data_IF_979869393845
#
_entry.id   IF_979869393845
#
_cell.length_a   1.000
_cell.length_b   1.000
_cell.length_c   1.000
_cell.angle_alpha   90.00
_cell.angle_beta   90.00
_cell.angle_gamma   90.00
#
_symmetry.space_group_name_H-M   'P 1'
#
loop_
_entity.id
_entity.type
_entity.pdbx_description
1 polymer ?
#
# COMPACT_ATOMS: atom_id res chain seq x y z
N UNK A 1 -7.45 -64.66 46.61
CA UNK A 1 -8.68 -64.70 45.96
C UNK A 1 -8.87 -63.26 45.34
N UNK A 2 -8.72 -62.88 43.74
CA UNK A 2 -8.90 -61.75 43.36
C UNK A 2 -10.08 -61.70 42.95
N UNK A 3 -10.82 -60.53 43.73
CA UNK A 3 -12.37 -60.23 43.45
C UNK A 3 -12.46 -60.01 41.46
N UNK A 4 -12.33 -60.57 41.04
CA UNK A 4 -13.07 -60.39 39.27
C UNK A 4 -14.31 -59.27 39.71
N UNK A 5 -14.19 -58.11 38.76
CA UNK A 5 -15.09 -57.05 38.64
C UNK A 5 -15.87 -57.79 37.80
N UNK A 6 -17.32 -57.57 36.95
CA UNK A 6 -18.77 -57.54 36.40
C UNK A 6 -17.64 -57.78 34.60
N UNK A 7 -16.70 -57.89 34.48
CA UNK A 7 -15.94 -57.71 33.21
C UNK A 7 -15.02 -58.91 32.94
N UNK A 8 -15.49 -60.11 34.16
CA UNK A 8 -13.98 -61.07 34.63
C UNK A 8 -12.94 -60.91 34.67
N UNK A 9 -12.30 -59.75 34.37
CA UNK A 9 -10.76 -59.19 34.40
C UNK A 9 -10.24 -58.91 35.87
N UNK A 10 -9.06 -59.30 35.94
CA UNK A 10 -8.15 -59.43 37.80
C UNK A 10 -8.18 -58.01 37.35
N UNK A 11 -7.83 -57.46 39.07
CA UNK A 11 -7.53 -56.30 39.33
C UNK A 11 -6.01 -55.87 38.33
N UNK A 12 -5.55 -56.31 38.37
CA UNK A 12 -3.70 -56.07 37.22
C UNK A 12 -4.15 -55.69 35.74
N UNK A 13 -4.89 -56.42 35.36
CA UNK A 13 -5.33 -56.14 33.90
C UNK A 13 -6.13 -55.45 33.83
N UNK A 14 -7.15 -54.63 34.85
CA UNK A 14 -7.86 -53.37 34.52
C UNK A 14 -6.63 -52.18 34.80
N UNK A 15 -5.72 -52.07 35.80
CA UNK A 15 -4.98 -51.08 35.80
C UNK A 15 -4.28 -50.87 34.22
N UNK A 16 -3.96 -51.76 33.73
CA UNK A 16 -2.85 -51.94 32.77
C UNK A 16 -3.76 -51.32 31.71
N UNK A 17 -5.24 -51.59 31.37
CA UNK A 17 -5.90 -51.09 30.32
C UNK A 17 -6.43 -50.18 30.60
N UNK A 18 -6.74 -49.34 31.90
CA UNK A 18 -6.30 -48.01 32.67
C UNK A 18 -5.86 -46.62 32.29
N UNK A 19 -4.28 -47.61 32.11
CA UNK A 19 -3.04 -47.01 32.02
C UNK A 19 -2.80 -46.90 30.50
N UNK A 20 -3.58 -47.79 29.41
CA UNK A 20 -3.65 -47.45 27.95
C UNK A 20 -4.78 -46.54 27.74
N UNK A 21 -5.74 -46.57 28.41
CA UNK A 21 -7.11 -45.41 27.99
C UNK A 21 -6.69 -44.01 28.66
N UNK A 22 -5.76 -44.10 29.71
CA UNK A 22 -5.18 -42.79 29.70
C UNK A 22 -4.26 -41.96 28.96
N UNK A 23 -3.26 -43.12 27.94
CA UNK A 23 -2.26 -42.49 27.47
C UNK A 23 -2.96 -42.02 25.62
N UNK A 24 -4.32 -43.01 25.43
CA UNK A 24 -4.72 -43.01 24.48
C UNK A 24 -5.61 -41.23 24.31
N UNK A 25 -6.41 -41.11 25.82
CA UNK A 25 -7.18 -39.68 26.50
C UNK A 25 -5.84 -38.46 25.85
N UNK A 26 -4.49 -38.63 26.51
CA UNK A 26 -3.63 -37.55 26.48
C UNK A 26 -3.20 -37.41 25.05
N UNK A 27 -2.97 -38.60 24.05
CA UNK A 27 -3.13 -37.93 22.82
C UNK A 27 -3.64 -37.72 22.10
N UNK A 28 -5.17 -37.56 21.96
CA UNK A 28 -6.49 -37.12 21.52
C UNK A 28 -6.93 -35.75 22.45
N UNK A 29 -6.38 -35.06 23.15
CA UNK A 29 -6.45 -34.12 23.61
C UNK A 29 -5.22 -33.20 23.17
N UNK A 30 -3.43 -34.02 22.63
CA UNK A 30 -3.38 -32.98 21.73
C UNK A 30 -3.42 -32.71 20.59
N UNK A 31 -4.18 -33.55 20.28
CA UNK A 31 -4.29 -33.86 18.62
C UNK A 31 -5.69 -33.05 18.67
N UNK A 32 -6.94 -32.74 19.46
CA UNK A 32 -7.42 -31.94 19.60
C UNK A 32 -7.03 -30.46 19.82
N UNK A 33 -6.08 -29.83 20.80
CA UNK A 33 -5.66 -28.78 20.89
C UNK A 33 -4.70 -28.57 19.07
N UNK A 34 -4.22 -29.30 18.47
CA UNK A 34 -3.66 -28.98 17.81
C UNK A 34 -4.76 -28.50 16.33
N UNK A 35 -6.01 -29.04 16.40
CA UNK A 35 -6.98 -28.94 15.48
C UNK A 35 -7.52 -27.94 15.67
N UNK A 36 -7.60 -27.38 16.84
CA UNK A 36 -8.58 -26.08 17.52
C UNK A 36 -7.45 -25.00 16.89
N UNK A 37 -5.93 -24.85 17.28
CA UNK A 37 -5.65 -23.96 16.33
C UNK A 37 -4.96 -23.46 15.43
N UNK A 38 -5.37 -24.96 14.32
CA UNK A 38 -5.80 -25.03 13.14
C UNK A 38 -6.67 -24.02 12.24
N UNK A 39 -8.06 -24.88 13.35
CA UNK A 39 -8.97 -23.60 13.13
C UNK A 39 -8.88 -22.36 12.85
N UNK A 40 -8.52 -21.89 14.09
CA UNK A 40 -7.94 -20.28 14.34
C UNK A 40 -7.35 -19.85 13.73
N UNK A 41 -6.09 -20.38 13.18
CA UNK A 41 -5.58 -20.17 11.85
C UNK A 41 -6.22 -19.63 10.85
N UNK A 42 -7.45 -20.94 10.20
CA UNK A 42 -7.75 -20.75 9.32
C UNK A 42 -8.66 -19.72 9.09
N UNK A 43 -9.11 -19.14 9.98
CA UNK A 43 -10.53 -18.49 10.43
C UNK A 43 -9.61 -16.98 10.42
N UNK A 44 -8.51 -16.75 10.57
CA UNK A 44 -7.86 -15.86 10.78
C UNK A 44 -7.54 -15.18 8.81
N UNK A 45 -6.57 -16.59 8.39
CA UNK A 45 -6.67 -16.25 7.12
C UNK A 45 -7.73 -16.31 6.35
N UNK A 46 -9.06 -16.73 6.41
CA UNK A 46 -10.46 -16.63 5.59
C UNK A 46 -10.30 -14.99 5.75
N UNK A 47 -10.62 -14.23 6.85
CA UNK A 47 -10.77 -12.97 7.22
C UNK A 47 -9.96 -11.81 6.59
N UNK A 48 -8.69 -12.56 6.45
CA UNK A 48 -7.44 -11.55 5.87
C UNK A 48 -7.98 -11.84 4.09
N UNK A 49 -8.27 -12.86 3.53
CA UNK A 49 -8.59 -13.69 2.22
C UNK A 49 -9.70 -12.11 1.97
N UNK A 50 -10.97 -12.60 2.63
CA UNK A 50 -12.06 -11.79 2.32
C UNK A 50 -11.78 -10.19 2.77
N UNK A 51 -10.77 -9.39 3.44
CA UNK A 51 -10.62 -8.35 3.13
C UNK A 51 -9.73 -8.04 1.40
N UNK A 52 -8.50 -8.77 1.57
CA UNK A 52 -7.91 -8.45 0.29
C UNK A 52 -8.65 -8.50 -0.77
N UNK A 53 -9.95 -9.25 -0.78
CA UNK A 53 -10.68 -9.76 -2.21
C UNK A 53 -11.69 -8.61 -1.87
N UNK A 54 -11.77 -7.52 -1.27
CA UNK A 54 -12.84 -6.50 -1.33
C UNK A 54 -12.36 -5.44 -1.48
N UNK A 55 -10.47 -5.61 -1.08
CA UNK A 55 -9.61 -4.48 -1.56
C UNK A 55 -9.24 -4.22 -2.90
N UNK A 56 -9.40 -5.53 -3.58
CA UNK A 56 -9.37 -5.83 -5.03
C UNK A 56 -10.31 -5.39 -5.70
N UNK A 57 -11.41 -5.25 -5.12
CA UNK A 57 -13.39 -5.47 -5.54
C UNK A 57 -13.11 -3.81 -5.74
N UNK A 58 -12.68 -2.84 -4.82
CA UNK A 58 -12.88 -1.45 -4.89
C UNK A 58 -12.13 -0.75 -5.58
N UNK A 59 -10.77 -1.66 -5.60
CA UNK A 59 -9.71 -1.08 -6.76
C UNK A 59 -10.32 -0.96 -8.03
N UNK A 60 -10.68 -2.19 -8.35
CA UNK A 60 -11.22 -2.57 -9.87
C UNK A 60 -12.07 -1.63 -10.40
N UNK A 61 -13.12 -1.75 -9.13
CA UNK A 61 -14.25 -0.94 -9.44
C UNK A 61 -13.68 0.41 -9.77
N UNK A 62 -12.71 1.35 -8.96
CA UNK A 62 -12.35 3.13 -9.25
C UNK A 62 -11.40 3.06 -10.50
N UNK A 63 -11.16 2.02 -10.91
CA UNK A 63 -10.16 1.95 -11.98
C UNK A 63 -11.24 1.62 -13.37
N UNK A 64 -12.47 1.04 -13.56
CA UNK A 64 -13.43 1.23 -14.13
C UNK A 64 -14.14 2.44 -14.66
N UNK A 65 -14.15 3.30 -13.56
CA UNK A 65 -14.76 4.36 -13.05
C UNK A 65 -13.79 5.63 -13.97
N UNK A 66 -12.77 5.42 -13.72
CA UNK A 66 -11.79 6.40 -14.09
C UNK A 66 -11.43 6.07 -15.61
N UNK A 67 -11.75 4.88 -16.58
CA UNK A 67 -11.38 4.81 -17.59
C UNK A 67 -12.71 5.29 -18.36
N UNK A 68 -13.85 4.97 -17.50
CA UNK A 68 -15.40 5.12 -18.56
C UNK A 68 -15.30 6.67 -18.23
N UNK A 69 -14.92 7.54 -17.47
CA UNK A 69 -15.15 8.99 -17.46
C UNK A 69 -13.96 9.42 -18.64
N UNK A 70 -12.88 9.07 -18.79
CA UNK A 70 -11.83 9.48 -19.34
C UNK A 70 -12.32 9.25 -21.24
N UNK A 71 -13.48 7.96 -21.46
CA UNK A 71 -13.66 7.67 -22.50
C UNK A 71 -14.43 8.41 -22.91
N UNK A 72 -15.53 8.71 -22.01
CA UNK A 72 -16.61 10.10 -21.99
C UNK A 72 -15.95 11.23 -22.68
N UNK A 73 -14.86 11.74 -21.85
CA UNK A 73 -13.91 12.83 -22.46
C UNK A 73 -13.70 13.04 -23.67
N UNK A 74 -13.06 11.52 -24.12
CA UNK A 74 -12.46 11.66 -24.51
C UNK A 74 -13.04 11.32 -26.59
N UNK A 75 -14.21 10.76 -25.87
CA UNK A 75 -15.57 10.83 -26.96
C UNK A 75 -16.34 12.18 -27.68
N UNK A 76 -16.60 12.97 -25.87
CA UNK A 76 -17.05 14.43 -26.29
C UNK A 76 -15.83 15.31 -27.13
N UNK A 77 -14.37 15.26 -27.03
CA UNK A 77 -13.47 15.44 -27.77
C UNK A 77 -13.57 15.51 -29.14
N UNK A 78 -13.57 14.13 -29.40
CA UNK A 78 -13.68 14.08 -30.91
C UNK A 78 -15.03 14.37 -31.49
N UNK A 79 -16.14 14.30 -31.04
CA UNK A 79 -17.12 15.04 -30.91
C UNK A 79 -17.09 16.33 -31.72
N UNK A 80 -16.38 17.36 -30.90
CA UNK A 80 -16.20 18.93 -30.83
C UNK A 80 -14.92 19.12 -31.97
N UNK A 81 -13.88 18.31 -32.06
CA UNK A 81 -13.14 17.76 -33.28
C UNK A 81 -13.62 18.32 -35.04
N UNK A 82 -14.67 17.11 -34.71
CA UNK A 82 -16.02 16.96 -35.98
C UNK A 82 -16.67 18.20 -35.96
N UNK A 83 -17.43 19.05 -34.97
CA UNK A 83 -18.07 20.18 -35.43
C UNK A 83 -17.01 21.28 -35.82
N UNK A 84 -16.12 21.23 -35.67
CA UNK A 84 -14.61 22.24 -35.85
C UNK A 84 -14.72 21.87 -37.26
N UNK A 85 -14.31 20.61 -37.99
CA UNK A 85 -13.76 20.53 -39.11
C UNK A 85 -14.55 20.68 -40.60
N UNK A 86 -15.68 20.99 -40.14
CA UNK A 86 -17.10 21.04 -41.53
C UNK A 86 -16.91 21.82 -41.88
N UNK A 87 -16.02 22.10 -43.39
CA UNK A 87 -16.12 22.85 -43.85
C UNK A 87 -16.99 23.92 -44.65
N UNK A 88 -18.27 23.06 -44.91
CA UNK A 88 -19.39 23.84 -45.36
C UNK A 88 -20.31 24.83 -44.27
N UNK A 89 -20.09 24.23 -43.14
CA UNK A 89 -20.83 25.08 -41.99
C UNK A 89 -19.59 26.56 -41.88
N UNK A 90 -20.22 27.71 -42.81
CA UNK A 90 -19.70 29.09 -42.75
C UNK A 90 -20.24 29.82 -41.21
N UNK A 91 -19.45 29.33 -40.28
CA UNK A 91 -20.17 30.07 -39.02
C UNK A 91 -20.47 28.94 -37.98
N UNK A 92 -19.69 28.52 -37.29
CA UNK A 92 -19.78 27.20 -36.39
C UNK A 92 -21.16 28.26 -35.58
N UNK A 93 -22.60 27.84 -35.75
CA UNK A 93 -23.37 28.37 -34.68
C UNK A 93 -22.75 28.82 -32.76
N UNK A 94 -23.50 29.59 -32.57
CA UNK A 94 -22.91 30.24 -31.39
C UNK A 94 -23.08 28.81 -29.95
N UNK A 95 -24.08 28.26 -30.43
CA UNK A 95 -24.19 27.13 -29.34
C UNK A 95 -23.00 25.65 -29.78
N UNK A 96 -22.38 25.64 -30.68
CA UNK A 96 -21.41 24.67 -31.24
C UNK A 96 -20.28 25.18 -31.01
N UNK A 97 -19.88 26.37 -31.06
CA UNK A 97 -19.05 26.96 -30.30
C UNK A 97 -18.74 26.89 -28.49
N UNK A 98 -19.89 27.10 -27.72
CA UNK A 98 -20.24 26.57 -26.98
C UNK A 98 -19.83 25.73 -26.32
N UNK A 99 -20.80 24.40 -26.80
CA UNK A 99 -20.21 23.02 -26.77
C UNK A 99 -19.07 22.39 -27.42
N UNK A 100 -18.26 23.32 -28.12
CA UNK A 100 -16.61 22.76 -28.54
C UNK A 100 -15.89 23.23 -27.42
N UNK A 101 -16.21 24.12 -26.57
CA UNK A 101 -15.72 25.03 -25.60
C UNK A 101 -15.47 24.60 -24.21
N UNK A 102 -16.81 24.02 -23.65
CA UNK A 102 -16.91 23.15 -23.35
C UNK A 102 -16.45 21.93 -22.98
N UNK A 103 -16.05 21.23 -24.41
CA UNK A 103 -15.74 19.56 -24.24
C UNK A 103 -14.42 20.02 -24.34
N UNK A 104 -13.56 20.97 -24.58
CA UNK A 104 -11.91 21.29 -24.48
C UNK A 104 -11.71 20.76 -22.72
N UNK A 105 -12.61 21.75 -21.98
CA UNK A 105 -12.42 21.54 -20.58
C UNK A 105 -11.83 19.38 -20.23
N UNK A 106 -11.22 19.07 -19.74
CA UNK A 106 -10.67 17.87 -19.01
C UNK A 106 -10.44 17.16 -17.95
N UNK A 107 -11.58 17.40 -17.14
CA UNK A 107 -11.56 16.96 -15.71
C UNK A 107 -11.19 16.08 -15.39
N UNK A 108 -11.66 14.58 -16.35
CA UNK A 108 -11.64 13.30 -15.86
C UNK A 108 -10.04 13.21 -16.00
N UNK A 109 -9.45 13.91 -17.37
CA UNK A 109 -7.77 13.79 -17.64
C UNK A 109 -7.07 14.86 -16.16
N UNK A 110 -7.47 15.61 -15.52
CA UNK A 110 -6.87 16.46 -14.62
C UNK A 110 -6.89 15.74 -13.47
N UNK A 111 -8.13 15.08 -12.58
CA UNK A 111 -8.16 13.84 -11.75
C UNK A 111 -7.37 12.31 -12.15
N UNK A 112 -7.24 12.15 -13.32
CA UNK A 112 -6.42 11.47 -13.23
C UNK A 112 -4.94 11.68 -13.24
N UNK A 113 -4.39 12.51 -13.75
CA UNK A 113 -2.88 13.34 -13.73
C UNK A 113 -2.86 13.94 -11.85
N UNK A 114 -3.89 14.34 -11.37
CA UNK A 114 -3.45 14.51 -9.97
C UNK A 114 -2.87 12.98 -8.99
N UNK A 115 -4.17 12.56 -9.18
CA UNK A 115 -4.06 11.18 -8.58
C UNK A 115 -2.59 10.43 -9.28
N UNK A 116 -1.97 10.28 -10.17
CA UNK A 116 -0.64 9.81 -10.65
C UNK A 116 0.15 10.54 -9.94
N UNK A 117 0.18 12.24 -10.16
CA UNK A 117 1.13 12.55 -9.15
C UNK A 117 1.13 12.24 -7.59
N UNK A 118 0.08 12.05 -7.42
CA UNK A 118 -0.30 11.99 -6.09
C UNK A 118 0.51 10.55 -5.43
N UNK A 119 0.68 9.34 -6.49
CA UNK A 119 1.28 8.59 -6.14
C UNK A 119 2.49 8.45 -6.47
N UNK A 120 3.15 9.59 -7.66
CA UNK A 120 4.10 9.44 -8.04
C UNK A 120 5.48 10.21 -6.81
N UNK A 121 4.64 11.11 -6.02
CA UNK A 121 5.48 11.77 -5.05
C UNK A 121 4.98 10.88 -3.89
N UNK A 122 4.04 9.83 -3.42
CA UNK A 122 4.40 8.72 -2.24
C UNK A 122 5.44 7.90 -2.27
N UNK A 123 5.31 7.46 -3.76
CA UNK A 123 6.59 6.94 -4.06
C UNK A 123 8.11 7.57 -4.19
N UNK A 124 8.43 8.51 -4.39
CA UNK A 124 9.38 9.26 -4.25
C UNK A 124 9.87 9.49 -2.72
N UNK A 125 9.52 9.78 -1.75
CA UNK A 125 9.64 9.75 -0.37
C UNK A 125 9.45 8.27 -0.17
N UNK A 126 8.92 7.46 -0.36
CA UNK A 126 9.12 5.73 0.28
C UNK A 126 10.43 5.58 -0.75
N UNK A 127 10.84 5.89 -1.50
CA UNK A 127 12.19 5.59 -2.26
C UNK A 127 13.41 6.47 -1.26
N UNK A 128 13.02 7.72 -0.76
CA UNK A 128 14.14 8.35 -0.16
C UNK A 128 14.27 8.09 1.24
N UNK A 129 13.31 7.44 1.75
CA UNK A 129 13.05 6.75 2.73
C UNK A 129 14.02 5.19 2.97
N UNK A 130 13.51 4.25 2.05
CA UNK A 130 14.60 3.30 2.20
C UNK A 130 16.25 3.77 1.69
N UNK A 131 16.26 4.35 0.76
CA UNK A 131 17.84 4.82 0.81
C UNK A 131 18.16 5.33 1.98
N UNK A 132 18.08 5.65 2.91
CA UNK A 132 18.47 5.91 4.06
C UNK A 132 18.57 4.60 4.83
N UNK A 133 17.60 4.41 5.16
CA UNK A 133 17.59 3.37 5.52
C UNK A 133 18.63 2.19 5.72
N UNK A 134 18.85 2.53 3.86
CA UNK A 134 19.73 1.36 3.47
C UNK A 134 21.28 1.97 3.85
N UNK A 135 21.09 3.36 3.96
CA UNK A 135 22.30 3.28 3.90
C UNK A 135 22.74 3.55 5.23
N UNK A 136 22.38 3.57 6.12
CA UNK A 136 22.10 2.80 7.47
C UNK A 136 22.77 1.71 7.88
N UNK A 137 21.63 0.49 7.33
CA UNK A 137 22.12 -1.01 7.80
C UNK A 137 23.57 -1.37 6.96
N UNK A 138 23.84 -0.99 6.00
CA UNK A 138 24.81 -0.99 5.56
C UNK A 138 26.21 -0.53 6.00
N UNK A 139 26.02 0.51 6.90
CA UNK A 139 27.28 0.86 7.66
C UNK A 139 27.68 2.42 6.84
N UNK A 140 27.09 2.84 6.26
CA UNK A 140 27.22 4.46 5.79
C UNK A 140 27.39 5.51 6.57
N UNK A 141 26.31 5.05 7.38
CA UNK A 141 25.98 6.23 8.78
C UNK A 141 26.38 5.78 10.22
N UNK A 142 26.80 6.39 10.89
CA UNK A 142 27.28 5.95 11.76
C UNK A 142 26.83 6.85 13.26
N UNK A 143 25.31 6.85 13.19
CA UNK A 143 24.56 7.43 13.96
C UNK A 143 23.66 6.15 15.09
N UNK A 144 22.94 6.54 15.88
CA UNK A 144 22.02 5.61 16.81
C UNK A 144 20.76 5.23 16.01
N UNK A 145 20.50 4.41 16.01
CA UNK A 145 18.94 4.01 15.39
C UNK A 145 17.92 5.07 15.70
N UNK A 146 18.02 5.57 16.83
CA UNK A 146 16.82 5.99 17.26
C UNK A 146 16.93 7.32 16.15
N UNK A 147 17.16 7.98 15.91
CA UNK A 147 17.79 9.03 15.12
C UNK A 147 17.98 8.97 13.86
N UNK A 148 18.38 7.79 13.23
CA UNK A 148 17.97 7.01 12.14
C UNK A 148 16.14 7.06 11.87
N UNK A 149 15.76 6.57 12.96
CA UNK A 149 14.66 6.14 12.86
C UNK A 149 13.53 7.69 12.70
N UNK A 150 14.12 8.42 13.14
CA UNK A 150 13.40 9.63 13.35
C UNK A 150 13.51 10.45 12.44
N UNK A 151 14.43 10.14 11.54
CA UNK A 151 14.59 11.26 9.97
C UNK A 151 14.25 10.25 8.96
N UNK A 152 14.06 9.07 9.45
CA UNK A 152 13.15 7.71 8.63
C UNK A 152 11.83 8.43 8.68
N UNK A 153 11.29 8.25 9.75
CA UNK A 153 9.34 8.76 10.16
C UNK A 153 8.89 10.29 9.84
N UNK A 154 10.61 10.90 9.61
CA UNK A 154 10.34 12.23 8.88
C UNK A 154 10.18 12.26 7.80
N UNK A 155 10.64 11.56 7.43
CA UNK A 155 10.80 11.49 5.36
C UNK A 155 9.30 11.19 4.93
N UNK A 156 8.79 10.11 5.55
CA UNK A 156 7.95 9.01 5.10
C UNK A 156 6.19 10.10 5.81
N UNK A 157 6.33 11.06 6.94
CA UNK A 157 5.75 11.70 7.11
C UNK A 157 4.97 13.36 5.74
N UNK A 158 6.22 13.12 4.97
CA UNK A 158 5.84 14.34 4.12
C UNK A 158 4.57 13.63 3.38
N UNK A 159 4.19 12.82 3.33
CA UNK A 159 2.98 12.01 2.61
C UNK A 159 1.82 13.13 3.17
N UNK A 160 2.01 12.44 4.37
CA UNK A 160 0.71 13.63 5.14
C UNK A 160 0.47 14.84 5.21
N UNK A 161 2.20 15.34 5.18
CA UNK A 161 2.12 16.64 4.44
C UNK A 161 1.50 17.19 3.11
N UNK A 162 1.79 16.54 2.34
CA UNK A 162 1.35 16.49 0.82
C UNK A 162 -0.08 16.04 0.56
N UNK A 163 -0.86 15.36 1.19
CA UNK A 163 -2.15 14.75 1.44
C UNK A 163 -2.81 16.49 1.84
N UNK A 164 -2.68 16.79 2.65
CA UNK A 164 -3.14 17.82 3.48
C UNK A 164 -2.78 19.48 2.57
N UNK A 165 -1.80 19.47 1.97
CA UNK A 165 -1.52 20.73 1.52
C UNK A 165 -0.60 20.53 -0.25
N UNK A 166 -1.52 19.87 -1.28
CA UNK A 166 -0.95 20.02 -2.25
C UNK A 166 0.03 21.22 -3.08
N UNK A 167 0.02 22.01 -2.87
CA UNK A 167 1.19 22.89 -3.12
C UNK A 167 1.86 23.02 -1.77
N UNK A 168 3.42 22.00 -2.16
CA UNK A 168 4.71 21.81 -1.08
C UNK A 168 4.91 23.29 -1.64
N UNK A 169 5.87 23.99 -0.30
CA UNK A 169 6.57 25.04 -0.28
C UNK A 169 7.46 25.05 -1.64
N UNK A 170 7.84 26.47 -2.21
CA UNK A 170 7.98 26.62 -3.69
C UNK A 170 9.17 25.72 -4.01
N UNK A 171 10.46 25.81 -3.05
CA UNK A 171 11.56 24.52 -3.14
C UNK A 171 11.20 23.24 -2.86
N UNK A 172 10.35 22.54 -2.03
CA UNK A 172 10.68 20.98 -1.73
C UNK A 172 10.60 19.86 -2.54
N UNK A 173 9.75 20.23 -3.94
CA UNK A 173 9.65 19.59 -5.24
C UNK A 173 10.63 19.37 -5.98
N UNK A 174 11.15 20.59 -6.29
CA UNK A 174 12.20 20.84 -7.22
C UNK A 174 13.77 20.23 -6.97
N UNK A 175 14.01 20.08 -5.92
CA UNK A 175 15.79 19.23 -5.58
C UNK A 175 16.46 20.46 -4.92
N UNK A 176 16.06 21.84 -5.51
CA UNK A 176 16.98 22.63 -5.12
C UNK A 176 17.52 23.28 -3.95
N UNK A 177 16.95 22.97 -2.71
CA UNK A 177 17.55 23.23 -1.33
C UNK A 177 18.79 21.97 -0.61
N UNK A 178 18.72 20.43 -1.81
CA UNK A 178 19.28 19.40 -1.69
C UNK A 178 20.53 19.55 -2.25
N UNK A 179 20.25 20.25 -3.51
CA UNK A 179 21.90 20.50 -4.65
C UNK A 179 22.64 21.51 -3.53
N UNK A 180 21.76 22.76 -3.51
CA UNK A 180 22.69 23.58 -3.16
C UNK A 180 23.23 23.09 -1.84
N UNK A 181 22.99 22.52 -0.50
CA UNK A 181 23.35 22.03 0.00
C UNK A 181 24.54 20.92 0.28
N UNK A 182 24.56 20.28 -1.33
CA UNK A 182 25.68 19.07 -1.33
C UNK A 182 26.77 20.13 -1.58
N UNK A 183 26.56 21.21 -2.41
CA UNK A 183 28.06 22.06 -2.90
C UNK A 183 28.15 23.15 -1.68
N UNK A 184 27.19 23.44 -0.89
CA UNK A 184 28.09 23.89 0.35
C UNK A 184 28.77 22.42 1.35
N UNK A 185 28.41 21.40 1.59
CA UNK A 185 28.53 20.55 2.01
C UNK A 185 30.38 19.96 1.43
N UNK A 186 30.64 20.24 0.00
CA UNK A 186 31.50 19.86 -0.75
C UNK A 186 32.32 21.26 -0.32
N UNK A 187 31.89 22.02 -0.41
CA UNK A 187 32.90 23.36 -0.37
C UNK A 187 33.29 23.14 1.37
N UNK A 188 32.77 22.87 2.28
CA UNK A 188 33.24 22.83 3.77
C UNK A 188 34.04 21.56 3.54
N UNK A 189 34.32 20.57 3.17
CA UNK A 189 34.96 19.33 2.99
C UNK A 189 36.58 20.42 2.71
N UNK A 190 36.38 20.87 1.43
CA UNK A 190 37.63 21.26 0.49
C UNK A 190 38.27 22.57 1.89
N UNK A 191 37.85 23.11 2.58
CA UNK A 191 38.24 24.17 3.27
C UNK A 191 38.51 23.18 4.73
N UNK A 192 38.22 22.05 4.83
CA UNK A 192 38.37 21.33 6.25
C UNK A 192 39.69 20.86 5.99
N UNK A 193 40.18 20.57 5.04
CA UNK A 193 40.73 19.41 4.44
C UNK A 193 42.45 20.49 3.99
N UNK A 194 42.50 21.41 4.34
CA UNK A 194 43.33 22.75 4.23
C UNK A 194 44.66 22.71 5.53
N UNK A 195 44.02 22.20 6.52
CA UNK A 195 44.46 22.50 7.46
C UNK A 195 45.45 21.33 7.99
#
# INVERSE_FOLDING_TARGET
>A
MGRQTDDGLTMNQLAERNAEYVMTIAELEEKCAALAAKLSMINDLMGAAEQVNKLAQEAAEKLVQECNALTAENAGLKSALNDILQPDAAVLEKNHRVRALDAMETPATDAFLAEVRASARNEGINYAASRLAAAFNHGFLDKPVSEVLDVTRMILSAKEDLANDPLPAADGLSGEYAEKSIEEWATQLRKGAAL
#
